data_IF_840727944931
#
_entry.id   IF_840727944931
#
_cell.length_a   1.000
_cell.length_b   1.000
_cell.length_c   1.000
_cell.angle_alpha   90.00
_cell.angle_beta   90.00
_cell.angle_gamma   90.00
#
_symmetry.space_group_name_H-M   'P 1'
#
loop_
_entity.id
_entity.type
_entity.pdbx_description
1 polymer ?
#
# COMPACT_ATOMS: atom_id res chain seq x y z
N UNK A 1 48.48 -34.81 12.45
CA UNK A 1 47.34 -35.57 12.45
C UNK A 1 46.40 -34.31 12.33
N UNK A 2 46.15 -34.15 11.04
CA UNK A 2 44.70 -33.18 11.15
C UNK A 2 43.45 -33.87 10.65
N UNK A 3 42.52 -33.88 11.39
CA UNK A 3 40.97 -34.68 11.03
C UNK A 3 40.53 -33.25 10.12
N UNK A 4 39.84 -33.61 9.30
CA UNK A 4 39.28 -32.36 8.53
C UNK A 4 37.29 -32.63 9.47
N UNK A 5 36.86 -31.99 9.20
CA UNK A 5 35.25 -31.79 9.89
C UNK A 5 34.74 -31.40 8.43
N UNK A 6 34.46 -32.80 7.69
CA UNK A 6 33.15 -32.29 6.72
C UNK A 6 31.98 -32.68 7.28
N UNK A 7 31.59 -30.99 7.54
CA UNK A 7 30.18 -31.32 8.03
C UNK A 7 28.95 -31.33 6.91
N UNK A 8 27.88 -32.42 6.93
CA UNK A 8 26.96 -32.81 5.47
C UNK A 8 26.35 -31.22 5.86
N UNK A 9 26.34 -30.54 4.75
CA UNK A 9 25.15 -29.57 5.34
C UNK A 9 23.68 -30.38 4.27
N UNK A 10 22.92 -30.70 5.21
CA UNK A 10 21.54 -31.39 4.48
C UNK A 10 20.77 -30.17 4.31
N UNK A 11 20.93 -30.12 3.13
CA UNK A 11 19.37 -29.24 2.31
C UNK A 11 18.43 -29.46 2.80
N UNK A 12 18.15 -29.10 3.59
CA UNK A 12 16.29 -29.38 4.50
C UNK A 12 15.75 -28.75 3.00
N UNK A 13 14.71 -29.38 2.32
CA UNK A 13 14.01 -28.79 1.33
C UNK A 13 12.48 -28.00 2.06
N UNK A 14 13.11 -26.82 1.37
CA UNK A 14 11.77 -25.79 1.88
C UNK A 14 10.67 -25.66 1.49
N UNK A 15 10.03 -26.99 1.52
CA UNK A 15 8.71 -26.91 1.25
C UNK A 15 7.50 -26.83 2.51
N UNK A 16 8.29 -26.78 3.47
CA UNK A 16 7.53 -26.61 5.32
C UNK A 16 7.34 -24.68 5.46
N UNK A 17 8.35 -24.17 4.54
CA UNK A 17 8.00 -22.98 5.06
C UNK A 17 6.90 -22.18 4.37
N UNK A 18 6.19 -22.57 3.18
CA UNK A 18 5.02 -22.62 3.22
C UNK A 18 4.09 -23.32 3.26
N UNK A 19 4.09 -24.30 4.40
CA UNK A 19 2.99 -24.71 4.65
C UNK A 19 2.62 -24.13 6.08
N UNK A 20 3.38 -23.27 7.05
CA UNK A 20 2.99 -23.00 7.82
C UNK A 20 2.86 -21.28 7.92
N UNK A 21 2.18 -21.32 6.47
CA UNK A 21 1.55 -19.57 6.64
C UNK A 21 0.22 -19.77 7.26
N UNK A 22 0.16 -19.47 8.39
CA UNK A 22 -0.90 -18.92 8.79
C UNK A 22 -1.81 -18.19 8.06
N UNK A 23 -2.82 -19.11 7.25
CA UNK A 23 -3.93 -18.53 6.76
C UNK A 23 -4.94 -17.26 7.67
N UNK A 24 -4.23 -16.02 7.17
CA UNK A 24 -5.38 -15.25 7.47
C UNK A 24 -6.53 -14.85 7.40
N UNK A 25 -7.42 -15.00 7.96
CA UNK A 25 -9.55 -15.12 7.86
C UNK A 25 -9.61 -13.71 6.53
N UNK A 26 -10.22 -14.12 5.83
CA UNK A 26 -10.91 -12.65 4.65
C UNK A 26 -11.42 -11.83 5.73
N UNK A 27 -11.36 -11.12 5.67
CA UNK A 27 -12.01 -9.92 5.92
C UNK A 27 -13.15 -9.02 5.70
N UNK A 28 -13.79 -9.10 6.06
CA UNK A 28 -15.57 -8.32 5.65
C UNK A 28 -15.59 -7.02 6.07
N UNK A 29 -15.63 -6.13 5.39
CA UNK A 29 -15.57 -4.76 6.16
C UNK A 29 -16.39 -3.74 5.16
N UNK A 30 -17.60 -2.85 5.91
CA UNK A 30 -17.87 -1.68 5.34
C UNK A 30 -17.52 -0.26 5.63
N UNK A 31 -16.14 0.00 4.65
CA UNK A 31 -15.68 1.02 5.05
C UNK A 31 -15.76 2.82 5.52
N UNK A 32 -17.18 2.61 5.28
CA UNK A 32 -18.14 3.50 5.48
C UNK A 32 -18.21 3.31 6.96
N UNK A 33 -18.99 2.67 7.53
CA UNK A 33 -19.24 2.41 8.98
C UNK A 33 -17.79 1.47 9.93
N UNK A 34 -17.28 1.38 9.69
CA UNK A 34 -15.94 0.93 10.23
C UNK A 34 -15.88 1.84 11.66
N UNK A 35 -15.96 1.31 13.01
CA UNK A 35 -15.22 2.56 13.65
C UNK A 35 -13.88 2.48 13.89
N UNK A 36 -13.89 3.67 14.33
CA UNK A 36 -11.89 4.33 14.36
C UNK A 36 -12.01 4.69 15.25
N UNK A 37 -10.49 4.66 15.39
CA UNK A 37 -9.74 4.66 16.74
C UNK A 37 -9.07 6.24 16.47
N UNK A 38 -9.07 7.05 17.59
CA UNK A 38 -7.74 8.20 17.31
C UNK A 38 -6.78 7.53 16.81
N UNK A 39 -6.06 8.20 16.18
CA UNK A 39 -4.42 8.39 15.38
C UNK A 39 -4.13 9.98 14.93
N UNK A 40 -3.62 10.97 16.22
CA UNK A 40 -3.57 12.19 16.09
C UNK A 40 -2.82 12.32 15.19
N UNK A 41 -2.59 13.25 14.44
CA UNK A 41 -2.11 14.44 13.71
C UNK A 41 -0.88 14.86 14.48
N UNK A 42 0.49 14.39 13.83
CA UNK A 42 1.84 15.09 14.70
C UNK A 42 1.61 16.76 14.51
N UNK A 43 1.57 17.45 16.27
CA UNK A 43 1.52 18.61 16.12
C UNK A 43 2.12 19.72 15.23
N UNK A 44 3.32 19.57 14.68
CA UNK A 44 4.11 20.00 13.89
C UNK A 44 3.74 20.14 13.01
N UNK A 45 3.21 19.22 11.98
CA UNK A 45 2.12 19.12 10.37
C UNK A 45 1.10 19.63 10.48
N UNK A 46 0.39 20.27 11.75
CA UNK A 46 -0.52 21.03 10.99
C UNK A 46 -0.34 22.26 10.99
N UNK A 47 -1.11 23.19 9.84
CA UNK A 47 -0.89 23.96 10.11
C UNK A 47 -2.21 25.45 10.12
N UNK A 48 -3.39 24.53 10.03
CA UNK A 48 -4.64 25.50 10.49
C UNK A 48 -5.21 24.73 11.09
N UNK A 49 -5.66 24.91 12.33
CA UNK A 49 -7.52 24.28 13.13
C UNK A 49 -6.93 23.18 14.11
N UNK A 50 -7.60 22.49 14.23
CA UNK A 50 -7.01 21.09 15.10
C UNK A 50 -8.22 20.21 14.95
N UNK A 51 -7.76 19.42 13.22
CA UNK A 51 -7.70 18.57 12.51
C UNK A 51 -7.88 17.02 13.49
N UNK A 52 -8.74 16.38 13.82
CA UNK A 52 -9.30 15.00 14.84
C UNK A 52 -9.25 14.11 13.90
N UNK A 53 -7.99 13.54 13.74
CA UNK A 53 -7.94 11.78 12.69
C UNK A 53 -8.35 10.74 13.34
N UNK A 54 -8.51 9.57 12.88
CA UNK A 54 -9.13 8.63 13.57
C UNK A 54 -8.75 7.61 12.38
N UNK A 55 -8.42 6.25 12.63
CA UNK A 55 -8.09 5.71 12.09
C UNK A 55 -8.29 4.09 12.00
N UNK A 56 -8.53 2.96 11.53
CA UNK A 56 -8.31 1.38 11.76
C UNK A 56 -7.45 0.76 10.92
N UNK A 57 -6.77 0.02 11.06
CA UNK A 57 -6.41 -1.21 10.38
C UNK A 57 -7.56 -2.19 10.16
N UNK A 58 -7.48 -2.41 9.00
CA UNK A 58 -8.97 -3.46 8.36
C UNK A 58 -7.92 -4.83 8.37
N UNK A 59 -6.60 -4.86 7.41
CA UNK A 59 -6.10 -6.01 7.69
C UNK A 59 -4.69 -5.37 7.06
N UNK A 60 -3.95 -6.63 7.19
CA UNK A 60 -2.08 -6.49 6.65
C UNK A 60 -1.76 -8.12 6.05
N UNK A 61 -0.99 -7.88 4.76
CA UNK A 61 -0.55 -8.85 4.19
C UNK A 61 0.37 -9.96 5.23
N UNK A 62 0.55 -11.18 4.91
CA UNK A 62 1.16 -12.36 5.59
C UNK A 62 2.72 -11.71 5.68
N UNK A 63 3.32 -10.75 5.02
CA UNK A 63 4.62 -10.46 5.13
C UNK A 63 4.77 -9.21 6.05
N UNK A 64 3.62 -8.67 6.13
CA UNK A 64 3.48 -7.15 6.70
C UNK A 64 3.83 -6.11 5.66
N UNK A 65 3.83 -6.15 4.48
CA UNK A 65 4.64 -5.22 3.81
C UNK A 65 3.52 -4.34 3.06
N UNK A 66 2.34 -4.78 3.47
CA UNK A 66 0.82 -3.81 3.20
C UNK A 66 0.36 -4.19 3.79
N UNK A 67 -0.87 -3.28 3.94
CA UNK A 67 -2.03 -2.85 4.81
C UNK A 67 -2.84 -2.17 3.83
N UNK A 68 -4.32 -2.38 4.77
CA UNK A 68 -5.16 -1.36 4.23
C UNK A 68 -5.60 -1.10 5.55
N UNK A 69 -6.24 0.61 5.42
CA UNK A 69 -6.58 1.18 6.56
C UNK A 69 -7.86 2.01 6.19
N UNK A 70 -8.71 2.20 7.33
CA UNK A 70 -9.82 3.15 6.95
C UNK A 70 -9.13 4.07 7.66
N UNK A 71 -9.60 5.27 7.30
CA UNK A 71 -8.82 7.04 7.62
C UNK A 71 -10.62 7.85 7.82
N UNK A 72 -10.21 8.53 8.98
CA UNK A 72 -10.96 9.89 8.64
C UNK A 72 -10.46 11.26 9.32
N UNK A 73 -10.59 12.61 9.13
CA UNK A 73 -10.36 13.58 9.35
C UNK A 73 -11.38 14.73 9.53
N UNK A 74 -11.53 15.56 10.75
CA UNK A 74 -12.19 16.49 10.92
C UNK A 74 -11.48 17.86 9.97
N UNK A 75 -12.29 18.84 9.43
CA UNK A 75 -11.81 19.87 9.06
C UNK A 75 -10.48 20.78 9.30
N UNK A 76 -9.52 20.95 8.26
CA UNK A 76 -8.27 21.67 9.00
C UNK A 76 -7.54 21.44 7.99
N UNK A 77 -6.43 22.01 8.32
CA UNK A 77 -4.97 22.11 7.31
C UNK A 77 -3.77 21.61 7.88
N UNK A 78 -3.02 20.73 7.11
CA UNK A 78 -2.06 20.63 7.42
C UNK A 78 -0.65 19.56 6.35
N UNK A 79 0.28 19.47 6.57
CA UNK A 79 0.98 18.69 5.76
C UNK A 79 1.46 17.31 5.91
N UNK A 80 1.15 16.64 5.22
CA UNK A 80 1.07 14.49 5.34
C UNK A 80 2.25 14.49 4.51
N UNK A 81 3.65 13.59 5.42
CA UNK A 81 4.86 13.20 4.89
C UNK A 81 4.60 11.32 4.50
N UNK A 82 4.41 10.68 3.46
CA UNK A 82 4.54 9.53 3.14
C UNK A 82 5.62 9.10 3.57
N UNK A 83 5.27 7.94 4.68
CA UNK A 83 6.68 6.67 4.74
C UNK A 83 6.77 5.74 3.67
N UNK A 84 5.38 5.76 3.36
CA UNK A 84 4.85 4.56 2.50
C UNK A 84 4.45 4.85 1.13
N UNK A 85 4.38 3.73 0.39
CA UNK A 85 3.15 3.55 -0.93
C UNK A 85 1.97 3.79 -0.15
N UNK A 86 1.04 4.72 -0.61
CA UNK A 86 -0.27 4.87 -0.47
C UNK A 86 -1.30 5.09 -1.55
N UNK A 87 -2.07 4.02 -1.50
CA UNK A 87 -3.26 4.32 -2.41
C UNK A 87 -4.31 4.59 -1.67
N UNK A 88 -4.89 5.42 -2.01
CA UNK A 88 -6.25 5.90 -1.51
C UNK A 88 -7.50 6.18 -2.58
N UNK A 89 -8.54 5.89 -1.84
CA UNK A 89 -10.21 5.76 -2.28
C UNK A 89 -10.92 6.85 -1.42
N UNK A 90 -11.38 8.24 -1.71
CA UNK A 90 -12.29 8.37 -0.54
C UNK A 90 -13.91 7.94 -0.68
N UNK A 91 -14.27 7.97 0.26
CA UNK A 91 -15.63 7.08 0.58
C UNK A 91 -16.85 8.53 1.19
N UNK A 92 -15.78 9.42 1.56
CA UNK A 92 -16.83 10.66 2.45
C UNK A 92 -16.29 11.62 2.59
N UNK A 93 -16.48 12.96 2.51
CA UNK A 93 -16.04 14.07 2.82
C UNK A 93 -15.37 15.08 1.27
N UNK A 94 -14.75 16.11 2.15
CA UNK A 94 -14.05 16.65 0.97
C UNK A 94 -13.18 17.11 1.43
N UNK A 95 -11.84 17.19 0.23
CA UNK A 95 -10.59 17.43 0.73
C UNK A 95 -9.69 18.32 -0.31
N UNK A 96 -8.95 19.77 -0.38
CA UNK A 96 -8.05 19.59 -1.12
C UNK A 96 -6.33 18.91 -1.24
N UNK A 97 -6.07 18.97 -2.00
CA UNK A 97 -4.57 18.42 -1.48
C UNK A 97 -3.67 18.82 -2.46
N UNK A 98 -2.53 19.98 -2.18
CA UNK A 98 -1.74 20.65 -2.59
C UNK A 98 -0.35 19.45 -2.82
N UNK A 99 0.16 19.53 -3.93
CA UNK A 99 1.56 18.15 -3.98
C UNK A 99 2.65 19.40 -4.33
N UNK A 100 4.16 18.82 -3.82
CA UNK A 100 5.12 19.75 -3.35
C UNK A 100 5.50 20.35 -4.55
N UNK A 101 4.85 20.62 -6.13
CA UNK A 101 4.85 21.55 -7.24
C UNK A 101 3.92 22.34 -6.84
N UNK A 102 3.16 22.52 -5.89
CA UNK A 102 2.05 23.04 -5.69
C UNK A 102 0.51 23.71 -6.52
N UNK A 103 0.59 22.60 -7.11
CA UNK A 103 -0.26 22.00 -7.59
C UNK A 103 -1.20 21.45 -6.83
N UNK A 104 -2.72 22.09 -6.88
CA UNK A 104 -4.27 21.58 -5.79
C UNK A 104 -4.61 20.73 -7.02
N UNK A 105 -5.58 19.68 -5.93
CA UNK A 105 -6.59 19.05 -6.67
C UNK A 105 -7.44 18.72 -5.38
N UNK A 106 -9.04 18.80 -5.52
CA UNK A 106 -10.27 18.58 -5.17
C UNK A 106 -10.29 17.26 -5.31
N UNK A 107 -10.51 16.37 -4.07
CA UNK A 107 -10.51 15.04 -3.78
C UNK A 107 -12.12 15.27 -3.18
N UNK A 108 -13.04 14.08 -3.87
CA UNK A 108 -14.30 14.03 -3.32
C UNK A 108 -14.46 12.22 -2.91
N UNK A 109 -16.05 11.67 -2.88
CA UNK A 109 -16.30 10.55 -3.10
C UNK A 109 -16.06 9.89 -4.55
N UNK A 110 -15.84 8.62 -4.58
CA UNK A 110 -15.01 8.28 -5.61
C UNK A 110 -13.48 8.54 -6.15
N UNK A 111 -13.08 9.35 -5.90
CA UNK A 111 -12.03 9.61 -6.68
C UNK A 111 -10.42 9.19 -5.62
N UNK A 112 -9.60 8.73 -6.76
CA UNK A 112 -8.52 8.15 -6.01
C UNK A 112 -7.56 8.73 -6.35
N UNK A 113 -6.56 8.66 -5.69
CA UNK A 113 -4.85 9.25 -5.16
C UNK A 113 -3.78 8.29 -5.09
N UNK A 114 -2.48 8.85 -5.41
CA UNK A 114 -1.26 7.78 -5.18
C UNK A 114 -0.18 8.55 -4.95
N UNK A 115 -0.03 8.40 -3.77
CA UNK A 115 0.93 9.47 -2.93
C UNK A 115 2.03 7.90 -2.81
N UNK A 116 3.29 8.57 -3.71
CA UNK A 116 5.06 7.49 -3.39
C UNK A 116 5.22 7.84 -2.08
N UNK A 117 6.16 6.80 -1.59
CA UNK A 117 7.07 6.74 -0.04
C UNK A 117 7.94 8.04 -0.52
N UNK A 118 7.67 9.17 0.26
CA UNK A 118 8.87 9.77 0.62
C UNK A 118 8.46 11.16 0.06
N UNK A 119 7.19 11.07 -0.63
CA UNK A 119 6.79 12.32 -0.95
C UNK A 119 5.86 12.84 0.16
N UNK A 120 5.31 14.33 0.01
CA UNK A 120 4.45 14.95 0.88
C UNK A 120 3.43 15.58 0.32
N UNK A 121 2.37 16.13 1.17
CA UNK A 121 1.01 16.86 0.67
C UNK A 121 0.70 17.84 1.61
N UNK A 122 -0.05 19.12 0.84
CA UNK A 122 -0.60 19.74 1.82
C UNK A 122 -2.16 19.41 1.88
N UNK A 123 -2.85 19.08 2.91
CA UNK A 123 -4.55 18.56 3.23
C UNK A 123 -4.93 19.35 3.88
N UNK A 124 -5.81 19.91 2.95
CA UNK A 124 -6.99 21.24 3.71
C UNK A 124 -8.62 20.39 3.28
N UNK A 125 -8.69 19.71 4.29
CA UNK A 125 -9.89 18.79 5.10
C UNK A 125 -11.04 20.39 4.93
N UNK A 126 -12.10 20.27 4.20
CA UNK A 126 -13.22 21.21 4.44
C UNK A 126 -14.24 20.68 4.84
N UNK A 127 -14.68 19.70 4.45
CA UNK A 127 -15.65 18.73 5.25
C UNK A 127 -14.94 17.38 5.24
N UNK A 128 -15.53 17.09 6.97
CA UNK A 128 -14.91 15.95 7.03
C UNK A 128 -14.46 14.61 5.95
N UNK A 129 -13.37 14.39 6.01
CA UNK A 129 -12.97 13.40 5.36
C UNK A 129 -12.48 11.68 5.29
N UNK A 130 -13.90 10.64 4.74
CA UNK A 130 -13.11 9.48 5.39
C UNK A 130 -12.53 8.77 4.20
N UNK A 131 -11.78 7.97 4.03
CA UNK A 131 -11.12 7.24 2.90
C UNK A 131 -10.55 5.77 3.48
N UNK A 132 -10.66 4.76 2.42
CA UNK A 132 -10.03 3.72 2.44
C UNK A 132 -8.68 3.85 1.86
N UNK A 133 -7.48 3.26 2.26
CA UNK A 133 -6.16 3.80 2.25
C UNK A 133 -5.44 2.16 1.75
N UNK A 134 -4.25 1.64 1.11
CA UNK A 134 -3.49 0.48 1.21
C UNK A 134 -2.58 1.24 1.32
N UNK A 135 -1.81 1.25 1.83
CA UNK A 135 -0.52 1.59 2.68
C UNK A 135 0.78 0.16 2.34
N UNK A 136 1.73 0.86 1.48
CA UNK A 136 2.74 -0.76 1.06
C UNK A 136 4.01 -0.05 1.35
N UNK A 137 4.68 -1.01 2.10
CA UNK A 137 6.19 -0.24 2.31
C UNK A 137 7.22 -0.78 1.08
N UNK A 138 7.84 -0.05 0.24
CA UNK A 138 8.46 0.02 -0.62
C UNK A 138 10.21 -0.91 -0.13
N UNK A 139 10.16 -1.92 -0.73
CA UNK A 139 11.62 -2.52 -0.39
C UNK A 139 12.59 -2.07 -1.53
N UNK A 140 13.32 -2.11 -0.77
CA UNK A 140 14.81 -1.44 -0.92
C UNK A 140 14.94 -1.82 -2.74
N UNK A 141 15.04 -1.23 -3.69
CA UNK A 141 15.23 -1.30 -5.40
C UNK A 141 16.03 -2.74 -5.77
N UNK A 142 17.02 -2.75 -5.05
CA UNK A 142 18.00 -4.10 -5.18
C UNK A 142 16.87 -5.37 -5.04
N UNK A 143 16.55 -5.24 -3.99
CA UNK A 143 15.55 -6.86 -3.48
C UNK A 143 14.26 -6.44 -4.56
N UNK A 144 13.48 -5.60 -4.99
CA UNK A 144 12.56 -5.74 -5.71
C UNK A 144 13.12 -6.19 -6.92
N UNK A 145 14.02 -5.92 -7.54
CA UNK A 145 14.67 -6.55 -8.74
C UNK A 145 14.87 -7.86 -8.31
N UNK A 146 15.51 -8.37 -7.61
CA UNK A 146 16.11 -9.60 -7.13
C UNK A 146 14.81 -10.29 -7.01
N UNK A 147 13.75 -10.48 -6.65
CA UNK A 147 12.36 -10.70 -6.28
C UNK A 147 11.43 -11.18 -7.48
N UNK A 148 11.71 -9.92 -8.52
CA UNK A 148 11.28 -9.83 -10.11
C UNK A 148 11.75 -10.96 -10.70
N UNK A 149 13.29 -11.16 -11.10
CA UNK A 149 14.52 -11.85 -11.36
C UNK A 149 13.64 -13.27 -11.21
N UNK A 150 13.81 -13.63 -9.72
CA UNK A 150 13.06 -14.92 -9.03
C UNK A 150 11.74 -15.43 -9.55
N UNK A 151 10.80 -14.76 -9.37
CA UNK A 151 9.43 -14.66 -9.70
C UNK A 151 9.60 -15.18 -11.51
N UNK A 152 10.09 -14.41 -12.34
CA UNK A 152 10.10 -15.33 -14.12
C UNK A 152 10.74 -16.08 -13.80
N UNK A 153 12.24 -16.43 -12.97
CA UNK A 153 12.65 -17.77 -12.97
C UNK A 153 12.05 -18.81 -12.20
N UNK A 154 11.21 -18.78 -11.49
CA UNK A 154 10.11 -19.87 -11.45
C UNK A 154 9.25 -19.89 -11.96
N UNK A 155 8.75 -18.90 -13.07
CA UNK A 155 7.47 -19.13 -13.94
C UNK A 155 7.83 -20.09 -15.25
N UNK A 156 9.29 -19.33 -16.13
CA UNK A 156 9.85 -20.50 -16.35
C UNK A 156 10.03 -21.71 -16.35
N UNK A 157 10.73 -22.05 -14.92
CA UNK A 157 11.19 -23.13 -14.21
C UNK A 157 9.39 -24.30 -14.21
N UNK A 158 8.21 -23.49 -13.53
CA UNK A 158 6.99 -24.27 -13.10
C UNK A 158 6.21 -24.61 -14.55
N UNK A 159 6.46 -23.79 -15.77
CA UNK A 159 6.01 -23.95 -17.28
C UNK A 159 4.75 -23.06 -16.88
N UNK A 160 3.50 -23.03 -17.64
CA UNK A 160 2.43 -22.21 -17.82
C UNK A 160 1.51 -22.89 -17.03
N UNK A 161 1.41 -21.79 -15.74
CA UNK A 161 0.34 -21.56 -14.70
C UNK A 161 -0.97 -22.20 -15.74
N UNK A 162 -1.59 -23.54 -15.16
CA UNK A 162 -2.74 -23.48 -15.69
C UNK A 162 -4.39 -22.65 -14.85
N UNK A 163 -3.63 -21.56 -13.95
CA UNK A 163 -4.15 -20.84 -12.92
C UNK A 163 -3.86 -20.03 -13.29
N UNK A 164 -3.54 -18.84 -13.90
CA UNK A 164 -2.67 -17.91 -13.83
C UNK A 164 -4.06 -16.69 -13.45
N UNK A 165 -3.75 -16.24 -12.26
CA UNK A 165 -4.26 -14.78 -12.10
C UNK A 165 -4.72 -13.90 -13.41
N UNK A 166 -5.96 -13.50 -13.16
CA UNK A 166 -6.01 -12.61 -14.72
C UNK A 166 -5.47 -11.35 -14.14
N UNK A 167 -5.10 -11.28 -12.78
CA UNK A 167 -4.58 -9.86 -12.00
C UNK A 167 -3.25 -9.68 -12.07
N UNK A 168 -2.59 -10.34 -12.66
CA UNK A 168 -1.16 -10.49 -13.01
C UNK A 168 -0.78 -9.60 -14.23
N UNK A 169 -1.29 -8.71 -14.53
CA UNK A 169 -1.04 -8.32 -15.78
C UNK A 169 0.45 -7.31 -15.84
N UNK A 170 1.21 -7.73 -16.86
CA UNK A 170 2.35 -7.30 -16.70
C UNK A 170 2.41 -5.94 -16.89
N UNK A 171 2.85 -5.04 -16.11
CA UNK A 171 3.33 -3.04 -15.86
C UNK A 171 3.82 -2.45 -17.27
N UNK A 172 4.22 -3.15 -17.98
CA UNK A 172 4.78 -2.89 -19.30
C UNK A 172 3.65 -3.19 -20.39
N UNK A 173 2.67 -3.76 -20.43
CA UNK A 173 1.65 -3.81 -20.94
C UNK A 173 0.48 -2.83 -20.93
N UNK A 174 0.73 -2.18 -19.94
CA UNK A 174 -0.47 -0.90 -19.66
C UNK A 174 0.12 0.08 -19.67
N UNK A 175 1.33 0.81 -20.54
CA UNK A 175 2.11 1.77 -20.67
C UNK A 175 1.75 2.05 -22.21
N UNK A 176 0.70 1.70 -23.09
CA UNK A 176 0.71 1.85 -24.37
C UNK A 176 -0.56 3.62 -24.21
N UNK A 177 0.19 4.08 -24.74
CA UNK A 177 -0.49 5.96 -24.67
C UNK A 177 -1.58 5.60 -25.86
N UNK A 178 -1.87 4.91 -26.81
CA UNK A 178 -2.94 4.91 -27.47
C UNK A 178 -4.33 4.32 -27.02
N UNK A 179 -4.04 4.00 -25.71
CA UNK A 179 -5.38 3.44 -25.20
C UNK A 179 -6.01 4.15 -24.20
N UNK A 180 -5.92 5.67 -24.20
CA UNK A 180 -6.88 6.71 -23.25
C UNK A 180 -8.26 6.50 -23.90
N UNK A 181 -9.40 6.18 -23.00
CA UNK A 181 -10.61 6.03 -23.29
C UNK A 181 -10.91 7.67 -23.75
N UNK A 182 -11.45 7.93 -24.71
CA UNK A 182 -12.07 9.18 -25.23
C UNK A 182 -13.10 9.85 -24.22
N UNK A 183 -12.93 11.10 -23.50
CA UNK A 183 -13.67 11.08 -22.44
C UNK A 183 -14.95 12.10 -23.26
#
# INVERSE_FOLDING_TARGET
>A
MIYGFFGSLAFNSGTSALENAVSQPVVFAVPAEVELHPAPIPPHWIIEGAPLARARRLGMSADGTASVMAWSCSPGRFTWHYAVDEFLHIISGEVFVTDENGQSRRLGPGDMAFFPAGSSGTWHVTKEVRKLAVCRHSMPRPFGFALRAWNKLVAILSGPAEDANPLDVDPAASADPKRAPAV
#
